data_IF_457259450264
#
_entry.id   IF_457259450264
#
_cell.length_a   1.000
_cell.length_b   1.000
_cell.length_c   1.000
_cell.angle_alpha   90.00
_cell.angle_beta   90.00
_cell.angle_gamma   90.00
#
_symmetry.space_group_name_H-M   'P 1'
#
loop_
_entity.id
_entity.type
_entity.pdbx_description
1 polymer ?
#
# COMPACT_ATOMS: atom_id res chain seq x y z
N UNK A 1 13.23 4.06 14.71
CA UNK A 1 13.85 4.22 13.04
C UNK A 1 14.85 4.31 13.10
N UNK A 2 16.18 3.21 12.74
CA UNK A 2 17.81 3.13 12.19
C UNK A 2 17.74 4.64 11.28
N UNK A 3 19.15 5.61 11.67
CA UNK A 3 19.18 6.59 11.19
C UNK A 3 19.40 6.12 9.55
N UNK A 4 19.56 5.13 9.10
CA UNK A 4 19.44 4.37 7.58
C UNK A 4 18.50 4.35 6.56
N UNK A 5 17.11 4.23 7.56
CA UNK A 5 16.28 3.39 6.42
C UNK A 5 15.73 4.63 5.80
N UNK A 6 15.54 4.08 4.21
CA UNK A 6 15.11 4.61 3.35
C UNK A 6 13.63 4.48 2.70
N UNK A 7 13.11 3.66 3.46
CA UNK A 7 11.27 3.88 3.38
C UNK A 7 11.09 3.51 4.88
N UNK A 8 10.06 4.81 5.47
CA UNK A 8 10.15 4.97 6.59
C UNK A 8 8.12 5.05 6.55
N UNK A 9 7.22 4.70 7.85
CA UNK A 9 6.04 4.79 7.93
C UNK A 9 5.62 5.92 7.24
N UNK A 10 4.22 5.61 6.73
CA UNK A 10 3.85 6.56 5.85
C UNK A 10 2.92 7.57 6.72
N UNK A 11 3.12 8.60 6.78
CA UNK A 11 2.32 9.62 7.95
C UNK A 11 0.64 9.14 7.70
N UNK A 12 0.40 9.46 8.21
CA UNK A 12 -1.95 9.40 8.39
C UNK A 12 -1.43 8.32 7.75
N UNK A 13 -1.07 7.25 7.62
CA UNK A 13 -1.77 6.04 7.01
C UNK A 13 -3.16 5.20 7.81
N UNK A 14 -3.83 5.50 6.37
CA UNK A 14 -5.50 4.60 6.48
C UNK A 14 -5.07 2.73 6.12
N UNK A 15 -5.33 1.73 6.34
CA UNK A 15 -4.58 0.12 6.08
C UNK A 15 -6.00 0.29 4.56
N UNK A 16 -7.09 0.55 5.18
CA UNK A 16 -8.62 0.10 4.52
C UNK A 16 -8.22 1.31 3.40
N UNK A 17 -8.21 2.19 3.40
CA UNK A 17 -8.06 3.67 2.00
C UNK A 17 -6.68 2.95 1.27
N UNK A 18 -5.81 2.48 1.33
CA UNK A 18 -4.70 2.31 0.57
C UNK A 18 -4.62 0.77 0.16
N UNK A 19 -5.82 -0.19 0.49
CA UNK A 19 -6.22 -1.49 0.27
C UNK A 19 -7.27 -1.48 -1.15
N UNK A 20 -8.33 -0.31 -0.38
CA UNK A 20 -9.14 0.01 -1.80
C UNK A 20 -8.62 0.57 -2.95
N UNK A 21 -7.45 1.29 -2.62
CA UNK A 21 -6.53 2.10 -4.42
C UNK A 21 -5.44 0.69 -4.51
N UNK A 22 -5.20 -0.43 -3.95
CA UNK A 22 -4.65 -1.10 -4.05
C UNK A 22 -5.45 -2.18 -5.33
N UNK A 23 -6.38 -2.31 -4.80
CA UNK A 23 -7.63 -3.24 -5.36
C UNK A 23 -8.18 -2.47 -6.55
N UNK A 24 -8.31 -0.97 -6.74
CA UNK A 24 -8.73 0.05 -8.25
C UNK A 24 -7.57 -0.47 -8.88
N UNK A 25 -6.28 -0.35 -8.34
CA UNK A 25 -5.01 0.05 -9.59
C UNK A 25 -4.93 -1.74 -9.90
N UNK A 26 -5.32 -2.39 -9.47
CA UNK A 26 -5.17 -3.87 -10.15
C UNK A 26 -6.23 -4.60 -11.19
N UNK A 27 -7.26 -3.62 -10.61
CA UNK A 27 -8.59 -4.05 -11.22
C UNK A 27 -9.21 -3.23 -12.71
N UNK A 28 -8.05 -2.13 -12.57
CA UNK A 28 -8.14 -1.23 -14.12
C UNK A 28 -7.33 -2.13 -15.21
N UNK A 29 -8.30 -1.71 -16.70
CA UNK A 29 -8.40 -2.70 -17.47
C UNK A 29 -6.28 -1.87 -18.21
N UNK A 30 -5.44 -2.97 -18.12
CA UNK A 30 -4.07 -3.06 -18.55
C UNK A 30 -3.50 -2.21 -16.98
N UNK A 31 -3.83 -3.07 -15.73
CA UNK A 31 -3.01 -2.47 -14.48
C UNK A 31 -2.67 -0.93 -13.94
N UNK A 32 -3.17 -0.37 -13.41
CA UNK A 32 -2.17 0.79 -12.94
C UNK A 32 -1.12 0.52 -12.09
N UNK A 33 0.26 0.15 -12.66
CA UNK A 33 1.50 0.08 -12.23
C UNK A 33 1.92 1.16 -11.47
N UNK A 34 1.30 2.42 -12.11
CA UNK A 34 2.20 3.54 -11.43
C UNK A 34 1.69 3.77 -9.62
N UNK A 35 0.39 3.56 -9.53
CA UNK A 35 -0.33 3.57 -8.28
C UNK A 35 0.31 2.60 -6.96
N UNK A 36 0.30 1.00 -8.19
CA UNK A 36 0.40 -0.07 -7.56
C UNK A 36 1.77 0.15 -6.72
N UNK A 37 3.00 0.64 -7.53
CA UNK A 37 4.53 1.13 -7.05
C UNK A 37 4.72 1.89 -6.35
N UNK A 38 3.82 3.03 -6.28
CA UNK A 38 3.61 3.92 -5.30
C UNK A 38 3.48 3.48 -3.73
N UNK A 39 1.66 2.71 -4.20
CA UNK A 39 1.44 2.80 -2.65
C UNK A 39 2.59 1.30 -2.02
N UNK A 40 3.43 0.18 -2.86
CA UNK A 40 4.12 -0.41 -2.23
C UNK A 40 5.41 0.53 -2.01
N UNK A 41 5.74 1.36 -2.37
CA UNK A 41 7.11 1.89 -2.43
C UNK A 41 7.05 2.85 -1.01
N UNK A 42 6.05 3.73 -0.92
CA UNK A 42 6.01 4.44 -0.32
C UNK A 42 5.58 4.17 1.43
N UNK A 43 4.69 2.92 1.78
CA UNK A 43 4.77 2.51 3.07
C UNK A 43 5.57 1.48 3.22
N UNK A 44 5.85 1.15 4.55
CA UNK A 44 6.65 0.57 5.55
C UNK A 44 6.36 -0.78 5.21
N UNK A 45 7.29 -1.60 5.77
CA UNK A 45 6.88 -3.02 5.90
C UNK A 45 5.36 -3.54 6.67
N UNK A 46 5.24 -2.81 7.65
CA UNK A 46 4.85 -2.97 8.72
C UNK A 46 3.01 -2.72 8.25
N UNK A 47 2.99 -1.48 7.70
CA UNK A 47 1.95 -0.73 6.37
C UNK A 47 1.64 -1.52 5.85
N UNK A 48 2.48 -2.35 4.71
CA UNK A 48 1.90 -3.14 3.86
C UNK A 48 1.38 -4.48 3.91
N UNK A 49 2.07 -4.97 5.58
CA UNK A 49 0.90 -6.26 6.16
C UNK A 49 -0.30 -5.80 6.06
N UNK A 50 -0.40 -4.63 6.95
CA UNK A 50 -1.42 -4.07 7.28
C UNK A 50 -2.70 -3.61 6.02
N UNK A 51 -1.69 -3.36 4.80
CA UNK A 51 -2.78 -3.39 3.53
C UNK A 51 -3.32 -4.44 3.01
N UNK A 52 -1.96 -5.43 3.16
CA UNK A 52 -2.55 -6.95 2.61
C UNK A 52 -3.79 -7.78 3.60
N UNK A 53 -3.84 -7.39 5.16
CA UNK A 53 -5.16 -8.21 5.79
C UNK A 53 -6.14 -7.19 5.45
N UNK A 54 -6.31 -6.07 4.63
CA UNK A 54 -7.46 -5.08 4.45
C UNK A 54 -7.58 -5.62 3.53
N UNK A 55 -7.03 -5.96 2.16
CA UNK A 55 -7.14 -5.94 1.12
C UNK A 55 -8.25 -7.81 1.25
N UNK A 56 -7.57 -8.41 1.81
CA UNK A 56 -7.82 -10.10 1.70
C UNK A 56 -9.34 -10.05 2.37
N UNK A 57 -9.40 -9.31 2.92
CA UNK A 57 -11.09 -8.98 4.37
C UNK A 57 -11.92 -8.28 2.92
N UNK A 58 -11.42 -7.43 2.11
CA UNK A 58 -12.40 -6.88 1.45
C UNK A 58 -13.19 -7.39 0.22
N UNK A 59 -12.24 -8.93 -0.49
CA UNK A 59 -12.50 -9.62 -1.75
C UNK A 59 -13.35 -10.84 -1.40
#
# INVERSE_FOLDING_TARGET
LSDGATVKPLANFNAEKEAAELDHALKVKGLDEHTLIDILTRCSNAQRQDIAFHYERST
#
